data_IF_275153775595
#
_entry.id   IF_275153775595
#
_cell.length_a   1.000
_cell.length_b   1.000
_cell.length_c   1.000
_cell.angle_alpha   90.00
_cell.angle_beta   90.00
_cell.angle_gamma   90.00
#
_symmetry.space_group_name_H-M   'P 1'
#
loop_
_entity.id
_entity.type
_entity.pdbx_description
1 polymer ?
#
# COMPACT_ATOMS: atom_id res chain seq x y z
N UNK A 1 14.59 13.37 2.07
CA UNK A 1 13.51 12.25 0.90
C UNK A 1 12.72 13.01 0.38
N UNK A 2 12.71 12.80 -0.86
CA UNK A 2 11.75 13.54 -2.17
C UNK A 2 10.91 11.80 -2.48
N UNK A 3 10.08 12.12 -2.57
CA UNK A 3 8.91 11.60 -3.43
C UNK A 3 8.26 12.21 -4.58
N UNK A 4 8.01 11.45 -5.46
CA UNK A 4 7.85 11.54 -7.09
C UNK A 4 6.11 10.81 -7.00
N UNK A 5 5.74 11.25 -7.72
CA UNK A 5 3.85 10.48 -8.00
C UNK A 5 3.84 11.28 -9.25
N UNK A 6 3.57 9.82 -10.13
CA UNK A 6 3.13 9.47 -11.38
C UNK A 6 1.57 9.70 -11.45
N UNK A 7 0.80 10.56 -12.23
CA UNK A 7 -0.63 10.09 -12.16
C UNK A 7 -1.13 10.70 -13.82
N UNK A 8 -2.74 10.66 -13.94
CA UNK A 8 -3.26 11.23 -14.70
C UNK A 8 -4.08 11.33 -14.41
N UNK A 9 -5.16 12.88 -14.85
CA UNK A 9 -6.28 13.18 -14.70
C UNK A 9 -6.92 14.44 -15.85
N UNK A 10 -8.09 14.17 -15.99
CA UNK A 10 -8.75 14.94 -17.38
C UNK A 10 -8.69 16.00 -16.66
N UNK A 11 -8.71 16.37 -15.29
CA UNK A 11 -8.78 17.91 -14.63
C UNK A 11 -7.67 17.97 -14.52
N UNK A 12 -7.15 19.68 -14.10
CA UNK A 12 -6.21 20.38 -13.74
C UNK A 12 -6.41 21.12 -12.51
N UNK A 13 -7.40 20.77 -12.04
CA UNK A 13 -8.67 21.36 -11.06
C UNK A 13 -7.61 21.43 -9.21
N UNK A 14 -7.30 22.38 -8.69
CA UNK A 14 -6.94 23.25 -6.81
C UNK A 14 -7.09 21.94 -6.61
N UNK A 15 -8.04 20.95 -7.07
CA UNK A 15 -8.18 19.77 -5.68
C UNK A 15 -7.46 19.05 -6.27
N UNK A 16 -7.23 18.21 -7.58
CA UNK A 16 -6.19 17.06 -7.78
C UNK A 16 -4.84 17.87 -7.61
N UNK A 17 -4.00 18.88 -7.75
CA UNK A 17 -2.97 19.55 -7.17
C UNK A 17 -3.04 19.28 -5.50
N UNK A 18 -3.91 19.29 -4.73
CA UNK A 18 -4.10 19.32 -3.30
C UNK A 18 -3.71 17.58 -3.38
N UNK A 19 -4.70 16.43 -3.66
CA UNK A 19 -4.67 15.38 -3.89
C UNK A 19 -3.35 14.74 -3.80
N UNK A 20 -2.83 15.05 -4.95
CA UNK A 20 -1.02 14.68 -5.41
C UNK A 20 -0.19 15.06 -4.70
N UNK A 21 -0.31 16.52 -3.86
CA UNK A 21 0.54 16.62 -3.25
C UNK A 21 0.64 15.63 -1.43
N UNK A 22 -0.76 15.88 -1.17
CA UNK A 22 -1.31 14.63 0.01
C UNK A 22 -0.67 13.27 -0.31
N UNK A 23 -0.46 13.02 -1.31
CA UNK A 23 -0.08 11.55 -1.59
C UNK A 23 1.57 11.31 -1.26
N UNK A 24 2.26 12.74 -2.00
CA UNK A 24 3.62 12.89 -2.04
C UNK A 24 3.58 12.55 -0.14
N UNK A 25 3.35 13.35 0.82
CA UNK A 25 3.27 13.68 1.86
C UNK A 25 2.87 12.03 2.44
N UNK A 26 2.08 11.05 1.85
CA UNK A 26 1.81 10.32 2.49
C UNK A 26 3.22 8.67 2.14
N UNK A 27 3.16 9.17 0.75
CA UNK A 27 4.39 8.48 0.27
C UNK A 27 5.66 7.96 1.16
N UNK A 28 5.67 9.59 1.15
CA UNK A 28 7.00 10.15 1.87
C UNK A 28 6.70 9.26 3.55
N UNK A 29 5.83 9.72 4.52
CA UNK A 29 5.39 9.05 5.79
C UNK A 29 5.40 7.36 5.76
N UNK A 30 4.87 6.77 5.36
CA UNK A 30 4.51 5.62 5.15
C UNK A 30 5.09 4.99 4.28
N UNK A 31 6.05 5.20 3.38
CA UNK A 31 7.14 4.33 2.85
C UNK A 31 6.62 3.17 2.38
N UNK A 32 5.39 3.39 1.04
CA UNK A 32 5.06 1.71 0.53
C UNK A 32 6.38 1.27 -0.26
N UNK A 33 6.27 -0.30 -0.27
CA UNK A 33 7.48 -1.13 -1.25
C UNK A 33 6.69 -1.11 -2.75
N UNK A 34 5.10 -1.10 -3.00
CA UNK A 34 4.91 -0.72 -4.35
C UNK A 34 3.14 0.04 -3.95
N UNK A 35 2.84 0.03 -5.50
CA UNK A 35 1.37 1.12 -5.61
C UNK A 35 0.61 -0.03 -5.62
N UNK A 36 0.07 -1.74 -5.53
CA UNK A 36 -0.43 -2.31 -5.36
C UNK A 36 -0.03 -3.49 -5.13
N UNK A 37 -0.79 -4.70 -4.98
CA UNK A 37 0.08 -6.11 -4.16
C UNK A 37 0.58 -6.68 -5.54
N UNK A 38 0.02 -6.62 -6.54
CA UNK A 38 0.64 -7.11 -7.94
C UNK A 38 1.34 -6.80 -8.27
N UNK A 39 1.86 -5.56 -8.14
CA UNK A 39 2.96 -4.94 -8.74
C UNK A 39 4.73 -4.97 -7.48
N UNK A 40 4.35 -5.77 -6.30
CA UNK A 40 5.22 -6.56 -5.33
C UNK A 40 6.06 -7.20 -6.01
N UNK A 41 7.25 -7.29 -5.51
CA UNK A 41 8.34 -8.11 -6.08
C UNK A 41 7.94 -9.20 -5.10
N UNK A 42 8.05 -10.54 -5.69
CA UNK A 42 7.61 -12.27 -5.65
C UNK A 42 8.53 -12.39 -4.61
N UNK A 43 9.84 -11.68 -4.91
CA UNK A 43 10.90 -12.37 -3.45
C UNK A 43 10.30 -11.97 -2.49
N UNK A 44 10.34 -10.44 -2.29
CA UNK A 44 9.18 -9.98 -1.25
C UNK A 44 8.42 -10.80 -0.55
N UNK A 45 7.32 -10.92 -1.40
CA UNK A 45 6.43 -11.70 -0.56
C UNK A 45 6.35 -13.39 -0.10
N UNK A 46 7.17 -13.84 -0.83
CA UNK A 46 7.36 -15.41 -0.75
C UNK A 46 8.41 -15.47 0.46
N UNK A 47 9.49 -14.18 0.83
CA UNK A 47 10.50 -14.06 1.97
C UNK A 47 9.31 -14.08 3.59
N UNK A 48 8.07 -13.37 2.85
CA UNK A 48 7.83 -12.59 4.34
C UNK A 48 6.78 -13.58 4.44
N UNK A 49 6.11 -14.52 3.84
CA UNK A 49 5.31 -15.73 3.60
C UNK A 49 6.02 -16.80 4.78
N UNK A 50 7.42 -17.51 4.06
CA UNK A 50 8.55 -17.79 4.81
C UNK A 50 8.30 -17.63 6.33
N UNK A 51 8.73 -16.50 6.66
CA UNK A 51 9.16 -16.05 7.75
C UNK A 51 7.52 -15.95 8.59
N UNK A 52 6.86 -15.71 8.04
CA UNK A 52 5.60 -15.45 9.18
C UNK A 52 4.95 -17.06 9.11
N UNK A 53 5.17 -18.11 8.00
CA UNK A 53 4.93 -19.31 8.82
C UNK A 53 5.79 -19.99 9.46
N UNK A 54 7.10 -19.75 9.23
CA UNK A 54 7.94 -20.48 10.73
C UNK A 54 7.50 -19.84 12.14
N UNK A 55 7.12 -18.33 11.59
CA UNK A 55 7.00 -17.83 13.46
C UNK A 55 5.31 -18.70 14.27
N UNK A 56 4.66 -18.80 12.91
CA UNK A 56 3.17 -20.03 13.39
C UNK A 56 3.62 -21.18 14.08
N UNK A 57 4.54 -21.77 13.26
CA UNK A 57 4.70 -23.34 13.02
C UNK A 57 5.68 -23.43 14.96
N UNK A 58 6.26 -22.03 15.02
CA UNK A 58 7.21 -22.18 16.45
C UNK A 58 6.11 -21.85 17.72
N UNK A 59 5.17 -20.89 17.07
CA UNK A 59 4.19 -20.56 18.76
C UNK A 59 3.49 -22.03 19.25
N UNK A 60 3.28 -23.18 18.64
CA UNK A 60 3.05 -24.40 18.66
C UNK A 60 1.01 -24.28 18.15
N UNK A 61 1.17 -23.53 16.79
CA UNK A 61 -0.53 -23.75 16.55
C UNK A 61 -0.50 -25.04 16.18
N UNK A 62 -1.99 -25.53 15.89
CA UNK A 62 -2.67 -26.87 15.02
C UNK A 62 -2.17 -26.49 13.67
N UNK A 63 -1.51 -27.81 12.76
CA UNK A 63 -1.51 -27.44 11.61
C UNK A 63 -2.46 -27.32 10.93
N UNK A 64 -4.13 -27.49 11.63
CA UNK A 64 -5.27 -27.08 10.51
C UNK A 64 -5.28 -25.56 10.11
N UNK A 65 -5.21 -24.98 11.13
CA UNK A 65 -5.16 -23.64 11.40
C UNK A 65 -4.07 -22.43 10.37
N UNK A 66 -2.83 -23.64 10.69
CA UNK A 66 -1.50 -22.19 10.12
C UNK A 66 -2.05 -21.49 8.42
N UNK A 67 -2.94 -21.91 7.82
CA UNK A 67 -3.31 -21.39 6.42
C UNK A 67 -3.80 -20.47 6.67
N UNK A 68 -4.65 -20.54 7.65
CA UNK A 68 -5.94 -19.35 7.98
C UNK A 68 -5.18 -18.12 8.59
N UNK A 69 -4.31 -18.53 9.72
CA UNK A 69 -3.37 -17.48 10.32
C UNK A 69 -2.40 -17.05 9.27
N UNK A 70 -1.77 -17.52 8.44
CA UNK A 70 -1.12 -17.13 7.63
C UNK A 70 -1.65 -16.52 6.53
N UNK A 71 -2.83 -16.59 6.26
CA UNK A 71 -3.71 -15.82 5.24
C UNK A 71 -3.84 -14.27 5.76
N UNK A 72 -4.24 -14.55 7.15
CA UNK A 72 -4.56 -13.14 7.70
C UNK A 72 -3.48 -12.50 8.41
N UNK A 73 -2.34 -12.64 7.98
CA UNK A 73 -1.03 -12.38 8.78
C UNK A 73 -0.37 -11.31 6.86
N UNK A 74 -1.02 -12.35 5.94
CA UNK A 74 -0.14 -12.19 4.28
C UNK A 74 -1.06 -10.88 4.35
N UNK A 75 -2.58 -10.41 4.44
CA UNK A 75 -3.04 -9.11 4.07
C UNK A 75 -3.01 -8.42 4.93
N UNK A 76 -2.62 -8.59 6.30
CA UNK A 76 -1.66 -7.14 7.05
C UNK A 76 -0.65 -6.89 6.42
N UNK A 77 -0.03 -7.75 5.73
CA UNK A 77 1.38 -7.13 5.31
C UNK A 77 1.04 -6.75 4.04
N UNK A 78 0.36 -6.72 3.44
CA UNK A 78 0.03 -6.09 2.24
C UNK A 78 -0.69 -4.57 2.24
N UNK A 79 -1.30 -4.87 3.36
CA UNK A 79 -1.88 -3.65 3.69
C UNK A 79 -1.03 -2.62 4.51
N UNK A 80 0.21 -3.00 5.08
CA UNK A 80 1.10 -2.05 5.28
C UNK A 80 2.15 -1.86 4.71
N UNK A 81 2.27 -2.66 3.14
CA UNK A 81 3.63 -2.34 2.46
C UNK A 81 3.08 -1.69 0.81
N UNK A 82 1.90 -2.14 0.68
CA UNK A 82 1.16 -1.22 -0.63
C UNK A 82 1.05 -0.22 -0.50
N UNK A 83 1.09 1.14 -1.62
CA UNK A 83 -0.04 1.91 -1.15
C UNK A 83 -1.53 2.34 -1.47
N UNK A 84 -1.67 1.51 -2.41
CA UNK A 84 -3.25 1.56 -2.38
C UNK A 84 -3.85 1.03 -1.11
N UNK A 85 -3.39 0.10 -0.77
CA UNK A 85 -4.08 -0.70 0.73
C UNK A 85 -3.95 -0.03 1.94
N UNK A 86 -2.70 1.02 2.17
CA UNK A 86 -2.46 1.61 3.21
C UNK A 86 -3.21 1.94 4.08
N UNK A 87 -3.50 3.06 5.17
CA UNK A 87 -4.58 3.29 5.34
C UNK A 87 -3.90 4.62 5.34
N UNK A 88 -4.87 5.78 4.85
CA UNK A 88 -4.96 7.00 4.06
C UNK A 88 -4.28 8.43 5.32
N UNK A 89 -3.36 8.79 5.70
CA UNK A 89 -2.33 9.82 6.30
C UNK A 89 -3.52 10.74 7.01
N UNK A 90 -4.13 11.48 5.86
CA UNK A 90 -4.72 12.51 6.24
C UNK A 90 -6.19 11.77 6.78
N UNK A 91 -6.57 10.22 6.68
CA UNK A 91 -7.76 10.05 7.27
C UNK A 91 -7.46 8.84 7.54
N UNK A 92 -7.06 8.26 8.41
CA UNK A 92 -7.15 6.59 8.88
C UNK A 92 -7.96 5.48 9.00
N UNK A 93 -9.26 6.43 8.64
CA UNK A 93 -9.94 5.60 8.66
C UNK A 93 -10.95 4.68 7.06
N UNK A 94 -10.40 4.92 6.38
CA UNK A 94 -9.45 5.14 4.66
C UNK A 94 -8.43 4.48 4.50
N UNK A 95 -8.68 3.42 3.57
CA UNK A 95 -7.40 3.08 2.44
C UNK A 95 -7.39 4.25 1.64
N UNK A 96 -6.02 4.13 1.01
CA UNK A 96 -5.85 5.25 -0.14
C UNK A 96 -6.87 5.08 -0.87
N UNK A 97 -6.99 3.72 -1.68
CA UNK A 97 -7.81 3.24 -2.57
C UNK A 97 -9.41 3.88 -1.91
N UNK A 98 -9.79 4.19 -1.31
CA UNK A 98 -11.17 4.42 -0.93
C UNK A 98 -11.02 6.12 -1.09
N UNK A 99 -10.21 6.64 -0.31
CA UNK A 99 -9.96 8.06 -0.46
C UNK A 99 -9.98 8.64 -2.01
N UNK A 100 -8.90 7.77 -2.97
CA UNK A 100 -9.02 8.15 -4.16
C UNK A 100 -9.97 8.21 -4.96
N UNK A 101 -11.33 6.99 -4.68
CA UNK A 101 -12.52 6.95 -5.46
C UNK A 101 -13.47 7.94 -5.12
N UNK A 102 -13.10 8.86 -4.23
CA UNK A 102 -13.42 10.37 -4.71
C UNK A 102 -13.20 11.09 -5.54
N UNK A 103 -12.25 10.92 -5.88
CA UNK A 103 -11.99 11.51 -6.84
C UNK A 103 -11.98 10.97 -8.51
N UNK A 104 -12.88 10.06 -9.10
CA UNK A 104 -13.42 9.29 -9.28
C UNK A 104 -13.78 10.30 -10.82
N UNK A 105 -14.49 11.18 -10.48
CA UNK A 105 -14.88 12.07 -11.21
C UNK A 105 -14.11 12.64 -12.49
N UNK A 106 -12.59 12.84 -11.81
CA UNK A 106 -11.23 13.94 -12.38
C UNK A 106 -10.94 12.48 -13.53
N UNK A 107 -11.64 11.18 -13.71
CA UNK A 107 -10.60 10.23 -14.04
C UNK A 107 -9.21 9.83 -13.71
N UNK A 108 -8.79 10.80 -11.58
CA UNK A 108 -7.62 9.98 -11.64
C UNK A 108 -7.24 8.66 -11.28
N UNK A 109 -5.58 8.72 -12.19
CA UNK A 109 -5.58 7.54 -12.38
C UNK A 109 -3.63 7.52 -11.76
N UNK A 110 -3.42 6.65 -10.81
CA UNK A 110 -1.93 7.18 -10.31
C UNK A 110 -1.24 5.62 -11.35
N UNK A 111 -0.17 6.07 -11.64
CA UNK A 111 0.54 5.30 -12.41
C UNK A 111 1.86 4.29 -11.81
N UNK A 112 2.85 5.55 -10.97
CA UNK A 112 3.96 5.32 -10.15
C UNK A 112 4.04 6.36 -9.24
N UNK A 113 4.95 5.39 -8.48
CA UNK A 113 5.81 6.55 -7.59
C UNK A 113 7.23 6.63 -7.17
N UNK A 114 8.19 7.21 -7.10
CA UNK A 114 9.54 6.77 -6.61
C UNK A 114 9.50 7.61 -5.51
N UNK A 115 10.81 6.80 -4.46
CA UNK A 115 10.91 7.51 -2.62
C UNK A 115 12.37 7.50 -3.53
N UNK A 116 12.69 8.76 -3.16
CA UNK A 116 14.14 8.79 -2.71
C UNK A 116 14.67 9.29 -1.65
N UNK A 117 15.48 8.35 -0.63
CA UNK A 117 16.00 8.85 0.61
C UNK A 117 17.44 9.23 0.61
N UNK A 118 18.24 10.05 1.24
CA UNK A 118 19.89 10.52 1.49
C UNK A 118 20.32 9.66 2.32
#
# INVERSE_FOLDING_TARGET
IISLLEFTSTSKDQEIETLSKNLCMHIAAMKPESLDIEDLDKNIVEKEEKIQRELILNSGKPSSIIDKILDGKMKKFYSEVTLMNQSYILDQDKSVRVALEEYSKYEFKLKSFELISL
#
